data_IF_217673151583
#
_entry.id   IF_217673151583
#
_cell.length_a   1.000
_cell.length_b   1.000
_cell.length_c   1.000
_cell.angle_alpha   90.00
_cell.angle_beta   90.00
_cell.angle_gamma   90.00
#
_symmetry.space_group_name_H-M   'P 1'
#
loop_
_entity.id
_entity.type
_entity.pdbx_description
1 polymer ?
#
# COMPACT_ATOMS: atom_id res chain seq x y z
N UNK A 1 -1.66 11.56 7.33
CA UNK A 1 -3.21 11.77 7.79
C UNK A 1 -3.24 10.00 8.80
N UNK A 2 -3.15 9.07 7.74
CA UNK A 2 -3.96 8.02 8.46
C UNK A 2 -2.89 7.22 10.10
N UNK A 3 -1.68 7.63 9.20
CA UNK A 3 -0.89 7.22 10.64
C UNK A 3 -0.78 8.11 12.28
N UNK A 4 -1.15 9.55 11.45
CA UNK A 4 -1.59 10.23 12.91
C UNK A 4 -2.73 10.04 14.01
N UNK A 5 -3.72 9.47 12.76
CA UNK A 5 -4.86 8.85 13.09
C UNK A 5 -4.70 7.76 14.09
N UNK A 6 -3.54 7.03 13.48
CA UNK A 6 -3.11 5.75 14.39
C UNK A 6 -2.78 5.96 15.94
N UNK A 7 -1.70 7.17 15.85
CA UNK A 7 -1.28 7.46 16.68
C UNK A 7 -2.20 8.78 18.03
N UNK A 8 -2.82 9.17 17.61
CA UNK A 8 -4.30 9.67 18.21
C UNK A 8 -4.87 8.42 18.91
N UNK A 9 -5.11 7.51 18.68
CA UNK A 9 -5.86 6.45 19.24
C UNK A 9 -5.35 5.58 20.22
N UNK A 10 -4.07 5.44 20.10
CA UNK A 10 -2.97 4.64 21.12
C UNK A 10 -1.36 5.48 21.49
N UNK A 11 -0.41 5.88 22.15
CA UNK A 11 0.87 6.20 22.58
C UNK A 11 1.64 4.73 21.76
N UNK A 12 0.87 3.69 21.75
CA UNK A 12 1.60 2.62 21.53
C UNK A 12 0.91 1.71 20.29
N UNK A 13 0.63 1.94 19.39
CA UNK A 13 -0.43 1.00 18.19
C UNK A 13 0.04 0.00 17.60
N UNK A 14 -0.13 -0.84 17.52
CA UNK A 14 0.45 -2.25 16.96
C UNK A 14 1.26 -1.75 16.02
N UNK A 15 2.12 -2.27 15.66
CA UNK A 15 2.55 -2.31 14.18
C UNK A 15 2.38 -2.60 13.11
N UNK A 16 1.91 -4.15 13.16
CA UNK A 16 1.11 -4.32 12.38
C UNK A 16 -0.71 -3.49 11.56
N UNK A 17 -0.68 -2.95 12.39
CA UNK A 17 -1.82 -1.84 12.17
C UNK A 17 -1.83 -0.88 11.76
N UNK A 18 -0.69 -0.38 12.05
CA UNK A 18 0.69 0.80 11.43
C UNK A 18 0.61 0.24 10.35
N UNK A 19 1.34 -0.77 9.85
CA UNK A 19 1.25 -1.01 8.77
C UNK A 19 -0.09 -1.21 7.55
N UNK A 20 -0.90 -1.59 7.80
CA UNK A 20 -2.57 -1.79 7.20
C UNK A 20 -2.48 -0.53 6.93
N UNK A 21 -2.79 0.87 7.74
CA UNK A 21 -2.67 2.13 7.84
C UNK A 21 -1.84 3.09 6.67
N UNK A 22 -0.75 2.42 6.45
CA UNK A 22 0.72 3.01 5.28
C UNK A 22 -0.50 2.59 4.44
N UNK A 23 -0.16 1.31 4.17
CA UNK A 23 -0.56 -0.12 2.81
C UNK A 23 -2.44 0.63 2.12
N UNK A 24 -2.93 0.55 3.00
CA UNK A 24 -4.23 1.71 2.82
C UNK A 24 -4.22 3.39 2.07
N UNK A 25 -2.85 3.72 2.40
CA UNK A 25 -2.91 4.76 1.82
C UNK A 25 -2.29 4.91 0.24
N UNK A 26 -1.40 4.07 0.22
CA UNK A 26 -0.76 3.47 -1.40
C UNK A 26 -1.80 3.00 -2.06
N UNK A 27 -2.68 2.70 -1.75
CA UNK A 27 -4.14 1.88 -2.27
C UNK A 27 -4.74 3.51 -2.79
N UNK A 28 -5.21 3.93 -2.02
CA UNK A 28 -5.71 4.72 -2.53
C UNK A 28 -5.49 5.62 -3.60
N UNK A 29 -3.82 6.07 -3.29
CA UNK A 29 -2.95 7.12 -4.21
C UNK A 29 -3.07 6.17 -5.35
N UNK A 30 -2.30 4.63 -5.35
CA UNK A 30 -2.27 4.11 -6.93
C UNK A 30 -4.02 4.24 -7.72
N UNK A 31 -4.77 4.16 -6.67
CA UNK A 31 -6.56 3.83 -7.65
C UNK A 31 -6.70 5.75 -8.12
N UNK A 32 -6.28 6.98 -7.58
CA UNK A 32 -6.32 7.60 -7.87
C UNK A 32 -5.38 8.02 -9.25
N UNK A 33 -4.37 7.85 -9.02
CA UNK A 33 -3.22 7.82 -10.37
C UNK A 33 -3.90 7.14 -11.35
N UNK A 34 -4.55 5.90 -11.32
CA UNK A 34 -5.14 5.13 -12.69
C UNK A 34 -6.34 5.76 -12.99
N UNK A 35 -6.93 6.49 -12.01
CA UNK A 35 -8.65 6.86 -12.73
C UNK A 35 -7.81 8.51 -13.74
N UNK A 36 -6.83 8.97 -12.69
CA UNK A 36 -6.08 10.69 -13.58
C UNK A 36 -5.67 9.75 -14.91
N UNK A 37 -5.14 8.48 -15.06
CA UNK A 37 -4.16 8.10 -16.59
C UNK A 37 -5.37 8.04 -17.09
N UNK A 38 -6.60 7.29 -16.73
CA UNK A 38 -7.43 6.83 -17.77
C UNK A 38 -8.38 7.96 -18.21
N UNK A 39 -8.53 9.31 -17.66
CA UNK A 39 -9.28 10.39 -18.01
C UNK A 39 -8.03 11.31 -19.10
N UNK A 40 -6.85 10.97 -19.06
CA UNK A 40 -5.86 11.33 -20.07
C UNK A 40 -5.94 10.52 -21.52
N UNK A 41 -6.84 9.15 -21.38
CA UNK A 41 -6.38 8.48 -22.68
C UNK A 41 -5.93 7.51 -22.73
N UNK A 42 -4.98 7.45 -21.34
CA UNK A 42 -3.86 6.66 -20.70
C UNK A 42 -4.32 5.37 -20.42
N UNK A 43 -4.21 3.67 -20.81
CA UNK A 43 -5.09 2.63 -20.33
C UNK A 43 -4.44 2.51 -18.90
N UNK A 44 -4.87 2.43 -17.75
CA UNK A 44 -4.23 2.26 -16.99
C UNK A 44 -5.70 1.38 -15.53
N UNK A 45 -4.64 0.71 -14.65
CA UNK A 45 -5.56 -0.11 -13.70
C UNK A 45 -4.38 -0.31 -12.21
N UNK A 46 -5.11 0.30 -11.24
CA UNK A 46 -4.46 -0.15 -9.86
C UNK A 46 -4.67 -1.50 -9.51
N UNK A 47 -3.12 -1.27 -8.81
CA UNK A 47 -3.22 -2.90 -8.20
C UNK A 47 -2.87 -2.97 -7.09
N UNK A 48 -3.34 -3.85 -6.30
CA UNK A 48 -3.02 -4.02 -4.64
C UNK A 48 -1.94 -5.00 -4.70
N UNK A 49 -0.94 -4.87 -3.18
CA UNK A 49 -0.03 -5.69 -2.86
C UNK A 49 0.05 -7.00 -3.05
N UNK A 50 -0.93 -7.73 -3.12
CA UNK A 50 -1.03 -8.62 -3.00
C UNK A 50 -1.94 -9.35 -4.56
N UNK A 51 -2.49 -8.46 -5.44
CA UNK A 51 -2.83 -9.12 -6.82
C UNK A 51 -1.17 -8.55 -7.82
N UNK A 52 -0.49 -7.90 -7.06
CA UNK A 52 1.04 -8.05 -7.62
C UNK A 52 1.68 -8.74 -7.72
N UNK A 53 1.22 -9.68 -6.93
CA UNK A 53 2.10 -11.06 -6.63
C UNK A 53 3.58 -10.58 -5.91
N UNK A 54 3.51 -9.82 -5.48
CA UNK A 54 4.80 -9.13 -4.84
C UNK A 54 5.36 -10.48 -3.45
N UNK A 55 5.87 -11.06 -3.91
CA UNK A 55 6.80 -11.72 -3.15
C UNK A 55 7.36 -11.63 -1.69
N UNK A 56 7.13 -10.98 -0.35
CA UNK A 56 8.11 -10.70 -0.09
C UNK A 56 8.63 -12.08 0.87
N UNK A 57 9.62 -11.83 1.80
CA UNK A 57 9.87 -12.17 2.97
C UNK A 57 8.94 -12.28 4.22
N UNK A 58 9.16 -13.16 5.16
CA UNK A 58 8.50 -13.09 6.32
C UNK A 58 9.41 -12.23 7.70
N UNK A 59 9.92 -11.25 7.27
CA UNK A 59 10.25 -10.07 7.53
C UNK A 59 9.74 -8.55 8.06
N UNK A 60 9.09 -8.77 8.92
CA UNK A 60 8.10 -7.89 9.10
C UNK A 60 9.10 -6.27 8.96
N UNK A 61 8.45 -4.81 8.74
CA UNK A 61 9.39 -4.16 8.48
C UNK A 61 10.86 -3.94 7.90
N UNK A 62 11.38 -4.85 7.22
CA UNK A 62 12.81 -5.29 6.13
C UNK A 62 12.29 -5.74 5.17
N UNK A 63 10.82 -6.52 5.02
CA UNK A 63 10.66 -7.30 3.53
C UNK A 63 11.29 -7.03 2.20
N UNK A 64 12.03 -7.41 1.43
CA UNK A 64 12.81 -7.12 0.57
C UNK A 64 11.76 -8.13 -0.47
N UNK A 65 11.75 -7.64 -1.49
CA UNK A 65 11.17 -7.82 -3.09
C UNK A 65 11.67 -8.86 -3.78
N UNK A 66 11.53 -9.98 -3.41
CA UNK A 66 12.17 -11.57 -4.20
C UNK A 66 12.23 -11.74 -5.33
N UNK A 67 10.76 -11.31 -5.78
CA UNK A 67 10.44 -11.24 -7.32
C UNK A 67 9.04 -10.47 -7.02
N UNK A 68 8.97 -9.93 -8.62
CA UNK A 68 7.74 -9.57 -8.92
C UNK A 68 6.98 -10.37 -10.41
N UNK A 69 6.58 -11.43 -9.69
CA UNK A 69 5.84 -12.68 -10.80
C UNK A 69 4.48 -11.67 -12.14
N UNK A 70 4.85 -11.32 -12.86
CA UNK A 70 3.85 -10.77 -14.04
C UNK A 70 3.87 -11.09 -15.47
#
# INVERSE_FOLDING_TARGET
RLLSMGWELSDRPAEREMDVLVSSGEQVSAALLAIQLNELGVPARSLLGHQARILTDNVHRKARIRTIDG
#
